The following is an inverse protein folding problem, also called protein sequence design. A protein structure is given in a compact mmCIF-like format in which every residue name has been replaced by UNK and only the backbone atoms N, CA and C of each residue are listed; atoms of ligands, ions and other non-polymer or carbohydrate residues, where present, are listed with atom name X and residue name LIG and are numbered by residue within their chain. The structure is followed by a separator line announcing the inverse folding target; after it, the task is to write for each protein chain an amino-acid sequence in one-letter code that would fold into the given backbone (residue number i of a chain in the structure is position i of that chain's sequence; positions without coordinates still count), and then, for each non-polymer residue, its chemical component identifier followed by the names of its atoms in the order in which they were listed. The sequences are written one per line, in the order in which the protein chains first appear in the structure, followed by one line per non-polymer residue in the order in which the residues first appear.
data_IF_801192379042
#
_entry.id   IF_801192379042
#
_cell.length_a   1.000
_cell.length_b   1.000
_cell.length_c   1.000
_cell.angle_alpha   90.00
_cell.angle_beta   90.00
_cell.angle_gamma   90.00
#
_symmetry.space_group_name_H-M   'P 1'
#
loop_
_entity.id
_entity.type
_entity.pdbx_description
1 polymer ?
#
# COMPACT_ATOMS: atom_id res chain seq x y z
N UNK A 1 -6.66 4.15 21.08
CA UNK A 1 -5.26 3.62 20.41
C UNK A 1 -4.21 3.70 20.53
N UNK A 2 -3.38 3.01 20.96
CA UNK A 2 -2.11 3.65 21.59
C UNK A 2 -1.49 3.30 20.14
N UNK A 3 -0.81 4.43 19.75
CA UNK A 3 0.43 3.91 18.14
C UNK A 3 1.97 3.42 19.20
N UNK A 4 1.67 2.18 18.95
CA UNK A 4 2.81 1.41 19.28
C UNK A 4 4.01 2.21 18.47
N UNK A 5 4.80 3.03 18.49
CA UNK A 5 6.10 3.36 17.44
C UNK A 5 7.20 1.99 17.94
N UNK A 6 6.94 1.11 17.13
CA UNK A 6 7.78 0.36 16.83
C UNK A 6 8.82 1.14 15.83
N UNK A 7 10.43 1.14 16.66
CA UNK A 7 11.37 1.68 15.46
C UNK A 7 11.91 0.64 14.81
N UNK A 8 11.13 0.12 13.34
CA UNK A 8 11.31 -0.41 12.61
C UNK A 8 12.68 0.36 11.50
N UNK A 9 13.82 0.12 11.19
CA UNK A 9 14.12 0.57 9.94
C UNK A 9 14.14 0.25 8.83
N UNK A 10 13.36 0.77 7.77
CA UNK A 10 12.99 0.84 6.67
C UNK A 10 14.07 1.03 5.49
N UNK A 11 14.26 -0.26 4.80
CA UNK A 11 15.22 -0.04 3.75
C UNK A 11 15.19 1.01 2.82
N UNK A 12 15.91 2.06 2.73
CA UNK A 12 15.84 3.58 1.86
C UNK A 12 15.67 3.21 0.49
N UNK A 13 16.21 2.24 -0.22
CA UNK A 13 15.74 1.72 -1.49
C UNK A 13 14.67 1.34 -1.80
N UNK A 14 14.21 0.05 -0.65
CA UNK A 14 12.55 -0.18 -0.73
C UNK A 14 11.67 0.93 -0.47
N UNK A 15 12.10 1.91 0.56
CA UNK A 15 10.87 3.05 0.01
C UNK A 15 10.72 4.12 -0.33
N UNK A 16 12.00 4.46 -0.74
CA UNK A 16 12.27 5.10 -2.39
C UNK A 16 11.62 4.03 -4.22
N UNK A 17 11.18 3.02 -3.79
CA UNK A 17 10.59 2.08 -4.73
C UNK A 17 9.05 2.31 -4.68
N UNK A 18 8.98 2.20 -3.67
CA UNK A 18 7.34 2.47 -2.73
C UNK A 18 6.55 4.04 -3.50
N UNK A 19 7.60 4.84 -2.91
CA UNK A 19 7.27 6.25 -3.15
C UNK A 19 7.14 6.95 -5.11
N UNK A 20 8.18 5.85 -5.52
CA UNK A 20 8.25 6.30 -6.88
C UNK A 20 6.93 5.25 -7.43
N UNK A 21 6.66 4.11 -6.94
CA UNK A 21 5.12 3.85 -7.21
C UNK A 21 4.17 4.54 -6.99
N UNK A 22 4.04 5.07 -5.81
CA UNK A 22 2.66 6.28 -6.02
C UNK A 22 3.00 7.29 -6.33
N UNK A 23 4.00 8.03 -6.83
CA UNK A 23 4.11 8.65 -8.02
C UNK A 23 3.59 8.80 -9.27
N UNK A 24 3.81 7.27 -9.62
CA UNK A 24 3.16 7.32 -11.21
C UNK A 24 1.67 6.71 -10.93
N UNK A 25 1.27 6.18 -9.48
CA UNK A 25 -0.10 6.29 -9.49
C UNK A 25 -1.28 7.60 -9.39
N UNK A 26 -0.69 8.42 -8.87
CA UNK A 26 -0.83 9.95 -8.73
C UNK A 26 -1.03 10.66 -9.94
N UNK A 27 -0.17 10.51 -10.87
CA UNK A 27 0.13 11.14 -12.72
C UNK A 27 -0.72 10.33 -13.14
N UNK A 28 -1.40 8.96 -12.83
CA UNK A 28 -2.59 8.40 -13.64
C UNK A 28 -3.64 8.47 -12.84
N UNK A 29 -3.65 8.70 -12.04
CA UNK A 29 -5.48 9.76 -11.10
C UNK A 29 -5.52 10.99 -11.80
N UNK A 30 -4.65 11.95 -12.24
CA UNK A 30 -4.45 12.57 -13.10
C UNK A 30 -4.93 12.57 -14.34
N UNK A 31 -4.66 11.77 -14.73
CA UNK A 31 -4.97 11.72 -16.71
C UNK A 31 -6.54 11.16 -16.53
N UNK A 32 -6.99 10.44 -15.50
CA UNK A 32 -8.47 9.75 -15.10
C UNK A 32 -9.31 10.72 -15.12
N UNK A 33 -9.02 11.85 -14.04
CA UNK A 33 -9.40 13.37 -13.77
C UNK A 33 -9.71 14.12 -15.01
N UNK A 34 -8.39 14.25 -16.19
CA UNK A 34 -8.23 15.07 -17.30
C UNK A 34 -9.30 14.28 -18.00
N UNK A 35 -9.66 13.08 -18.22
CA UNK A 35 -10.60 12.20 -19.31
C UNK A 35 -11.82 12.52 -19.10
N UNK A 36 -12.23 12.49 -17.60
CA UNK A 36 -13.89 13.24 -17.15
C UNK A 36 -13.74 14.32 -17.23
N UNK A 37 -12.85 15.41 -17.24
CA UNK A 37 -13.09 16.89 -17.73
C UNK A 37 -13.46 17.17 -19.19
N UNK A 38 -12.46 16.14 -19.74
CA UNK A 38 -12.80 16.23 -21.56
C UNK A 38 -14.09 15.61 -22.00
N UNK A 39 -15.23 15.00 -21.29
CA UNK A 39 -16.71 14.13 -21.27
C UNK A 39 -15.42 12.91 -22.38
N UNK A 40 -14.97 11.90 -21.85
CA UNK A 40 -14.64 10.89 -22.39
C UNK A 40 -15.66 9.80 -22.28
N UNK A 41 -15.07 8.35 -22.96
CA UNK A 41 -16.66 7.95 -22.57
C UNK A 41 -16.08 6.95 -21.08
N UNK A 42 -17.71 6.93 -20.42
CA UNK A 42 -17.33 6.49 -19.13
C UNK A 42 -16.68 4.93 -19.33
N UNK A 43 -16.80 4.10 -20.18
CA UNK A 43 -15.85 2.49 -20.04
C UNK A 43 -14.65 2.71 -20.17
N UNK A 44 -14.05 3.33 -21.19
CA UNK A 44 -12.90 4.32 -20.96
C UNK A 44 -12.02 4.49 -19.33
N UNK A 45 -13.18 5.44 -19.13
CA UNK A 45 -12.84 6.31 -17.85
C UNK A 45 -12.61 5.05 -17.24
N UNK A 46 -13.84 4.09 -17.03
CA UNK A 46 -13.74 2.79 -15.67
C UNK A 46 -12.96 1.76 -16.10
N UNK A 47 -12.16 1.66 -17.00
CA UNK A 47 -11.15 0.88 -17.10
C UNK A 47 -9.62 1.15 -16.82
N UNK A 48 -8.90 2.64 -16.98
CA UNK A 48 -8.26 3.55 -16.42
C UNK A 48 -8.13 3.85 -14.64
N UNK A 49 -9.26 4.07 -14.68
CA UNK A 49 -9.60 3.91 -12.84
C UNK A 49 -9.71 2.69 -12.28
N UNK A 50 -9.29 1.60 -13.10
CA UNK A 50 -9.09 0.16 -13.07
C UNK A 50 -7.96 -0.34 -12.53
N UNK A 51 -6.90 0.19 -13.75
CA UNK A 51 -5.70 0.25 -13.66
C UNK A 51 -5.27 0.91 -12.15
N UNK A 52 -5.61 2.31 -12.49
CA UNK A 52 -5.12 3.17 -10.67
C UNK A 52 -5.10 2.22 -9.49
N UNK A 53 -6.66 1.74 -9.45
CA UNK A 53 -7.02 0.61 -8.26
C UNK A 53 -5.60 -0.31 -8.20
N UNK A 54 -5.43 -0.67 -9.42
CA UNK A 54 -4.12 -2.23 -9.25
C UNK A 54 -3.12 -1.95 -8.64
N UNK A 55 -2.90 -0.54 -9.42
CA UNK A 55 -1.33 0.08 -9.26
C UNK A 55 -1.51 0.09 -7.41
N UNK A 56 -2.74 1.06 -7.03
CA UNK A 56 -2.64 1.06 -5.57
C UNK A 56 -2.73 -0.47 -5.12
N UNK A 57 -3.29 -1.34 -5.66
CA UNK A 57 -3.04 -2.45 -4.75
C UNK A 57 -1.99 -3.25 -4.54
N UNK A 58 -1.35 -3.09 -5.83
CA UNK A 58 0.52 -3.46 -5.58
C UNK A 58 1.08 -2.61 -5.01
N UNK A 59 0.78 -1.22 -4.86
CA UNK A 59 1.98 -1.00 -3.67
C UNK A 59 1.59 -1.55 -2.20
N UNK A 60 0.11 -1.21 -1.95
CA UNK A 60 -0.23 -1.54 -0.46
C UNK A 60 0.64 -3.10 -0.42
N UNK A 61 0.58 -4.28 -1.08
CA UNK A 61 1.31 -5.40 -1.11
C UNK A 61 2.63 -5.38 -0.63
N UNK A 62 3.35 -4.23 -1.48
CA UNK A 62 4.51 -4.36 -1.30
C UNK A 62 5.02 -3.68 0.13
N UNK A 63 4.56 -2.53 0.56
CA UNK A 63 4.36 -2.03 2.03
C UNK A 63 4.06 -3.27 2.87
N UNK A 64 3.09 -4.12 2.74
CA UNK A 64 2.61 -4.94 3.73
C UNK A 64 3.86 -6.58 3.56
N UNK A 65 4.40 -6.66 2.93
CA UNK A 65 5.40 -7.71 2.64
C UNK A 65 6.64 -7.08 3.92
N UNK A 66 6.60 -5.92 3.32
CA UNK A 66 7.82 -4.95 4.18
C UNK A 66 7.70 -5.25 5.36
N UNK A 67 6.03 -4.92 6.27
CA UNK A 67 5.88 -4.92 7.22
C UNK A 67 6.28 -6.44 7.85
N UNK A 68 5.50 -7.12 7.12
CA UNK A 68 5.84 -8.68 7.55
C UNK A 68 6.25 -9.32 8.18
N UNK A 69 7.75 -8.66 7.16
CA UNK A 69 9.17 -9.16 7.53
C UNK A 69 10.34 -8.35 8.82
N UNK A 70 9.80 -7.22 8.92
CA UNK A 70 10.21 -7.08 9.84
C UNK A 70 9.46 -7.18 11.55
N UNK A 71 8.11 -7.42 11.00
CA UNK A 71 7.72 -8.06 12.57
C UNK A 71 7.78 -9.51 12.62
N UNK A 72 8.33 -9.95 11.44
CA UNK A 72 8.35 -11.85 12.17
C UNK A 72 9.65 -12.14 12.79
N UNK A 73 10.62 -10.94 12.36
CA UNK A 73 12.04 -10.74 12.81
C UNK A 73 12.14 -10.43 14.05
N UNK A 74 11.28 -9.31 14.86
CA UNK A 74 11.03 -8.83 15.81
C UNK A 74 10.10 -9.81 17.01
N UNK A 75 9.36 -10.56 16.50
CA UNK A 75 8.29 -11.07 16.72
C UNK A 75 9.25 -12.76 17.47
N UNK A 76 9.95 -13.37 16.53
CA UNK A 76 10.80 -14.16 16.81
C UNK A 76 11.90 -13.93 17.54
N UNK A 77 12.58 -12.80 17.92
CA UNK A 77 13.32 -12.21 18.72
C UNK A 77 13.22 -11.61 20.23
N UNK A 78 12.44 -11.54 19.92
CA UNK A 78 11.72 -10.71 21.70
C UNK A 78 10.64 -11.47 22.00
N UNK A 79 9.97 -12.52 21.72
CA UNK A 79 8.51 -13.19 21.79
C UNK A 79 7.82 -12.55 22.07
N UNK A 80 7.53 -11.04 20.78
CA UNK A 80 5.91 -10.33 21.13
C UNK A 80 5.34 -10.78 20.18
N UNK A 81 4.19 -11.10 21.00
CA UNK A 81 2.92 -11.70 20.83
C UNK A 81 1.85 -10.80 20.03
N UNK A 82 2.15 -9.74 20.70
CA UNK A 82 1.33 -7.93 20.42
C UNK A 82 1.59 -7.76 18.60
N UNK A 83 2.94 -7.27 18.17
CA UNK A 83 3.38 -7.31 16.98
C UNK A 83 2.63 -8.29 16.38
N UNK A 84 2.61 -9.44 16.41
CA UNK A 84 1.76 -10.68 15.48
C UNK A 84 0.27 -10.25 15.59
N UNK A 85 -0.19 -10.03 16.89
CA UNK A 85 -1.98 -9.11 16.05
C UNK A 85 -2.02 -8.27 15.79
N UNK A 86 -1.20 -6.85 15.64
CA UNK A 86 -1.11 -5.76 14.58
C UNK A 86 -0.83 -5.90 13.46
N UNK A 87 0.11 -7.17 12.97
CA UNK A 87 0.54 -7.49 11.70
C UNK A 87 -0.75 -8.16 11.40
N UNK A 88 -1.75 -8.82 11.98
CA UNK A 88 -3.07 -10.00 11.29
C UNK A 88 -4.13 -8.48 11.36
N UNK A 89 -4.10 -7.74 12.34
CA UNK A 89 -4.83 -6.76 11.84
C UNK A 89 -4.91 -5.33 10.37
N UNK A 90 -3.58 -5.47 10.27
CA UNK A 90 -3.04 -4.61 8.96
C UNK A 90 -3.07 -5.56 8.00
N UNK A 91 -3.37 -6.99 7.73
CA UNK A 91 -3.54 -7.70 6.97
C UNK A 91 -5.19 -7.59 6.82
N UNK A 92 -6.26 -8.00 7.53
CA UNK A 92 -7.28 -7.55 7.59
C UNK A 92 -8.02 -6.16 6.89
N UNK A 93 -7.82 -5.13 7.46
CA UNK A 93 -7.38 -3.99 7.23
C UNK A 93 -7.45 -4.17 5.50
N UNK A 94 -6.58 -4.54 4.90
CA UNK A 94 -6.03 -4.17 3.23
C UNK A 94 -6.51 -5.16 2.40
N UNK A 95 -6.86 -6.39 3.48
CA UNK A 95 -7.96 -7.37 2.16
C UNK A 95 -9.15 -7.11 2.20
N UNK A 96 -10.14 -6.17 3.56
CA UNK A 96 -11.19 -6.12 3.65
C UNK A 96 -11.83 -4.94 2.29
N UNK A 97 -10.88 -4.31 1.87
CA UNK A 97 -11.00 -3.25 0.48
C UNK A 97 -10.57 -3.82 -0.74
N UNK A 98 -10.52 -4.85 -0.82
CA UNK A 98 -10.08 -5.44 -2.38
C UNK A 98 -11.12 -6.23 -3.15
#
# INVERSE_FOLDING_TARGET
MSTHTHNHHHDPEKMKAIVNRLSKAIGHLESVKRMVEDDRDCSEVLVQLAAVRSAINNCGKEILKEHISHCIVHAAQDGDEEAIVELNEAIDKFMKTS
#
